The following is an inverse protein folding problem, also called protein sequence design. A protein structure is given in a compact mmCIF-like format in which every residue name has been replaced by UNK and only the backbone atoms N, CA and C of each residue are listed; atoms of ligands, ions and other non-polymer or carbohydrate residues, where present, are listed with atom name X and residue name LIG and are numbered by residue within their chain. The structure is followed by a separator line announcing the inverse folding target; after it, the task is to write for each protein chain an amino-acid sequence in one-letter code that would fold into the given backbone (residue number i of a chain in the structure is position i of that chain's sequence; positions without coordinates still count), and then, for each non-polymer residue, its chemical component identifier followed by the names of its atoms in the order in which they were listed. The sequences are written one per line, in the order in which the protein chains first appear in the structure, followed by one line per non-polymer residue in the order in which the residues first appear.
data_IF_459259947944
#
_entry.id   IF_459259947944
#
_cell.length_a   1.000
_cell.length_b   1.000
_cell.length_c   1.000
_cell.angle_alpha   90.00
_cell.angle_beta   90.00
_cell.angle_gamma   90.00
#
_symmetry.space_group_name_H-M   'P 1'
#
loop_
_entity.id
_entity.type
_entity.pdbx_description
1 polymer ?
#
# COMPACT_ATOMS: atom_id res chain seq x y z
N UNK A 1 25.05 33.58 -7.18
CA UNK A 1 23.81 34.45 -6.99
C UNK A 1 22.72 33.06 -7.08
N UNK A 2 22.56 31.76 -7.29
CA UNK A 2 21.95 30.91 -6.67
C UNK A 2 21.57 30.46 -5.08
N UNK A 3 20.93 30.58 -4.84
CA UNK A 3 20.10 29.97 -3.72
C UNK A 3 20.87 28.80 -2.70
N UNK A 4 21.71 29.59 -1.55
CA UNK A 4 22.72 28.10 -1.10
C UNK A 4 21.62 27.30 -0.21
N UNK A 5 20.97 26.22 -1.20
CA UNK A 5 20.74 24.95 -0.57
C UNK A 5 21.69 23.69 -1.05
N UNK A 6 22.28 23.31 0.12
CA UNK A 6 23.40 22.19 0.04
C UNK A 6 23.48 21.28 1.02
N UNK A 7 24.05 20.21 0.76
CA UNK A 7 24.40 19.11 1.88
C UNK A 7 26.24 18.84 1.77
N UNK A 8 26.54 19.54 2.86
CA UNK A 8 28.20 19.15 3.43
C UNK A 8 28.64 17.77 3.73
N UNK A 9 29.02 16.64 2.96
CA UNK A 9 29.44 15.17 3.09
C UNK A 9 30.54 15.53 4.13
N UNK A 10 30.88 14.55 5.06
CA UNK A 10 32.10 14.08 5.49
C UNK A 10 33.08 13.19 4.55
N UNK A 11 32.21 12.39 3.83
CA UNK A 11 32.64 11.48 2.69
C UNK A 11 31.87 10.88 1.94
N UNK A 12 32.60 10.56 0.68
CA UNK A 12 31.58 10.83 -0.67
C UNK A 12 31.10 9.24 -0.89
N UNK A 13 31.80 8.05 -0.18
CA UNK A 13 31.55 6.87 -0.69
C UNK A 13 29.95 6.33 0.43
N UNK A 14 30.36 6.52 1.91
CA UNK A 14 29.39 5.90 2.69
C UNK A 14 28.43 7.65 2.58
N UNK A 15 28.62 8.58 1.63
CA UNK A 15 27.48 9.38 2.36
C UNK A 15 27.23 10.07 3.55
N UNK A 16 28.37 9.72 4.14
CA UNK A 16 28.04 10.63 5.31
C UNK A 16 27.86 12.12 5.64
N UNK A 17 26.99 12.79 6.33
CA UNK A 17 26.38 13.53 5.88
C UNK A 17 27.03 14.62 7.28
N UNK A 18 28.00 15.84 6.88
CA UNK A 18 28.50 16.62 8.11
C UNK A 18 27.53 17.72 8.31
N UNK A 19 26.71 18.75 8.00
CA UNK A 19 25.45 19.27 7.93
C UNK A 19 24.77 19.29 6.17
N UNK A 20 23.39 19.86 6.37
CA UNK A 20 22.69 20.51 5.50
C UNK A 20 22.25 21.75 5.95
N UNK A 21 22.32 23.14 4.55
CA UNK A 21 22.17 23.93 4.76
C UNK A 21 20.81 24.56 3.87
N UNK A 22 19.68 25.05 4.27
CA UNK A 22 18.79 25.35 3.08
C UNK A 22 18.56 27.31 3.52
N UNK A 23 18.82 27.51 2.15
CA UNK A 23 18.75 29.22 1.84
C UNK A 23 19.48 29.90 2.85
N UNK A 24 21.10 28.88 2.79
CA UNK A 24 22.23 29.39 3.52
C UNK A 24 22.37 29.41 4.78
N UNK A 25 21.19 29.34 5.97
CA UNK A 25 21.17 28.59 7.40
C UNK A 25 21.27 27.18 7.04
N UNK A 26 22.49 26.69 8.52
CA UNK A 26 22.38 25.50 9.15
C UNK A 26 21.12 25.18 9.13
N UNK A 27 20.32 24.24 9.32
CA UNK A 27 19.05 23.37 9.49
C UNK A 27 19.30 22.56 10.50
N UNK A 28 20.39 22.38 11.10
CA UNK A 28 20.87 21.91 12.75
C UNK A 28 19.80 22.43 13.93
N UNK A 29 19.47 23.54 14.08
CA UNK A 29 18.77 24.57 14.89
C UNK A 29 17.19 24.86 14.32
N UNK A 30 17.03 23.86 13.24
CA UNK A 30 15.45 23.78 12.62
C UNK A 30 14.63 23.42 13.89
N UNK A 31 13.41 23.90 13.97
CA UNK A 31 12.23 23.49 14.79
C UNK A 31 11.25 23.10 14.06
N UNK A 32 10.84 22.33 14.35
CA UNK A 32 9.08 21.16 13.41
C UNK A 32 7.68 22.58 14.22
N UNK A 33 7.62 22.84 12.43
CA UNK A 33 6.49 23.58 12.52
C UNK A 33 5.12 23.12 13.66
N UNK A 34 4.48 24.24 13.92
CA UNK A 34 3.41 23.85 14.76
C UNK A 34 2.41 22.36 14.01
N UNK A 35 2.10 21.82 15.01
CA UNK A 35 1.56 20.35 14.34
C UNK A 35 -0.43 20.79 13.95
N UNK A 36 -0.54 20.13 13.15
CA UNK A 36 -2.55 20.88 12.70
C UNK A 36 -3.37 20.45 13.36
N UNK A 37 -4.00 21.34 14.03
CA UNK A 37 -4.85 21.16 14.56
C UNK A 37 -5.90 19.36 14.67
N UNK A 38 -6.36 19.21 15.87
CA UNK A 38 -6.96 18.09 15.69
C UNK A 38 -7.92 18.04 15.16
N UNK A 39 -8.74 19.19 15.43
CA UNK A 39 -10.54 19.58 14.90
C UNK A 39 -10.22 19.65 13.51
N UNK A 40 -9.06 19.73 12.42
CA UNK A 40 -8.87 20.28 11.60
C UNK A 40 -9.91 18.85 10.55
N UNK A 41 -10.22 19.43 9.32
CA UNK A 41 -10.93 18.58 8.28
C UNK A 41 -10.08 17.82 7.68
N UNK A 42 -8.83 18.04 7.72
CA UNK A 42 -7.91 17.33 7.09
C UNK A 42 -7.33 15.51 7.55
N UNK A 43 -7.87 15.88 8.79
CA UNK A 43 -7.99 14.56 9.88
C UNK A 43 -9.38 13.86 9.33
N UNK A 44 -10.45 13.96 8.55
CA UNK A 44 -11.63 13.42 8.71
C UNK A 44 -12.01 13.12 7.20
N UNK A 45 -11.10 12.46 6.49
CA UNK A 45 -10.95 12.23 5.16
C UNK A 45 -11.18 10.78 4.45
N UNK A 46 -11.54 10.05 5.58
CA UNK A 46 -11.76 8.78 5.78
C UNK A 46 -13.26 8.37 5.15
N UNK A 47 -13.69 8.33 3.72
CA UNK A 47 -14.99 8.66 3.63
C UNK A 47 -15.11 7.10 2.89
N UNK A 48 -14.96 5.96 3.48
CA UNK A 48 -15.04 4.71 3.11
C UNK A 48 -16.60 3.97 3.79
N UNK A 49 -17.03 3.36 3.61
CA UNK A 49 -18.17 2.04 3.73
C UNK A 49 -17.47 1.31 4.46
N UNK A 50 -18.15 0.35 5.54
CA UNK A 50 -17.78 -0.86 5.70
C UNK A 50 -17.70 -1.88 4.85
N UNK A 51 -16.71 -2.48 4.30
CA UNK A 51 -16.34 -3.83 3.63
C UNK A 51 -17.28 -4.88 3.93
N UNK A 52 -18.18 -5.70 3.20
CA UNK A 52 -18.70 -6.59 3.74
C UNK A 52 -17.53 -7.69 2.90
N UNK A 53 -17.69 -9.25 3.72
CA UNK A 53 -16.86 -9.81 3.20
C UNK A 53 -17.51 -10.87 1.52
N UNK A 54 -18.22 -10.47 1.03
CA UNK A 54 -19.15 -10.94 -0.60
C UNK A 54 -18.18 -10.17 -0.95
N UNK A 55 -17.51 -8.69 -0.73
CA UNK A 55 -17.82 -7.89 -1.32
C UNK A 55 -15.76 -8.11 -2.21
N UNK A 56 -15.01 -9.40 -1.52
CA UNK A 56 -13.67 -9.65 -1.41
C UNK A 56 -13.71 -11.10 -2.54
N UNK A 57 -14.81 -11.22 -2.62
CA UNK A 57 -14.70 -12.68 -3.57
C UNK A 57 -14.67 -12.25 -5.09
N UNK A 58 -13.68 -12.84 -5.34
CA UNK A 58 -13.16 -13.09 -6.97
C UNK A 58 -13.71 -14.37 -7.69
N UNK A 59 -14.87 -14.05 -8.69
CA UNK A 59 -15.02 -15.73 -9.42
C UNK A 59 -13.90 -15.83 -10.46
N UNK A 60 -13.44 -17.33 -10.36
CA UNK A 60 -12.84 -17.58 -10.96
C UNK A 60 -13.62 -18.76 -12.56
N UNK A 61 -12.42 -18.32 -13.93
CA UNK A 61 -12.74 -18.95 -14.74
C UNK A 61 -11.52 -20.14 -15.61
N UNK A 62 -12.23 -20.72 -16.26
CA UNK A 62 -10.31 -21.44 -16.96
C UNK A 62 -9.28 -20.46 -16.63
N UNK A 63 -9.13 -19.27 -16.92
CA UNK A 63 -8.12 -18.68 -17.53
C UNK A 63 -8.42 -17.18 -17.18
N UNK A 64 -7.80 -16.80 -15.83
CA UNK A 64 -7.73 -16.01 -15.16
C UNK A 64 -6.18 -14.65 -15.40
N UNK A 65 -6.86 -13.68 -15.47
CA UNK A 65 -5.65 -12.82 -15.92
C UNK A 65 -5.41 -12.39 -14.06
N UNK A 66 -3.82 -12.02 -13.98
CA UNK A 66 -3.15 -12.20 -12.98
C UNK A 66 -2.08 -11.42 -12.93
N UNK A 67 -1.95 -9.96 -12.28
CA UNK A 67 -0.69 -9.56 -11.92
C UNK A 67 0.18 -9.97 -11.61
N UNK A 68 1.47 -10.13 -11.76
CA UNK A 68 2.76 -10.57 -11.78
C UNK A 68 3.50 -9.66 -10.95
N UNK A 69 4.17 -9.99 -10.11
CA UNK A 69 4.98 -9.15 -9.45
C UNK A 69 6.62 -9.47 -10.01
N UNK A 70 7.19 -8.02 -10.30
CA UNK A 70 8.74 -8.15 -10.91
C UNK A 70 9.51 -7.48 -9.54
N UNK A 71 10.41 -8.52 -9.07
CA UNK A 71 11.17 -7.73 -8.12
C UNK A 71 12.47 -7.13 -8.69
N UNK A 72 12.31 -5.96 -7.70
CA UNK A 72 12.99 -4.52 -7.98
C UNK A 72 12.28 -3.99 -9.35
N UNK A 73 11.62 -4.21 -9.65
CA UNK A 73 10.84 -3.54 -10.67
C UNK A 73 9.05 -2.93 -9.85
N UNK A 74 8.82 -1.50 -10.68
CA UNK A 74 7.35 -1.01 -10.54
C UNK A 74 6.35 -1.59 -11.36
N UNK A 75 7.19 -2.06 -12.67
CA UNK A 75 6.04 -2.60 -13.93
C UNK A 75 5.95 -4.01 -13.34
N UNK A 76 4.23 -4.80 -13.39
CA UNK A 76 4.44 -5.88 -13.49
C UNK A 76 4.13 -6.58 -14.59
N UNK A 77 4.27 -8.15 -14.36
CA UNK A 77 3.69 -8.72 -15.77
C UNK A 77 2.41 -8.70 -15.83
N UNK A 78 1.79 -9.64 -16.50
CA UNK A 78 0.38 -10.12 -16.89
C UNK A 78 0.51 -11.39 -17.23
N UNK A 79 -0.04 -12.10 -16.58
CA UNK A 79 -0.45 -14.04 -17.07
C UNK A 79 -1.71 -14.13 -17.00
N UNK A 80 -2.20 -15.32 -17.54
CA UNK A 80 -3.04 -15.89 -17.80
C UNK A 80 -3.02 -17.38 -17.25
N UNK A 81 -3.60 -17.47 -15.96
CA UNK A 81 -3.77 -18.98 -15.39
C UNK A 81 -4.78 -19.08 -14.80
N UNK A 82 -4.59 -20.75 -14.75
CA UNK A 82 -5.51 -21.23 -13.64
C UNK A 82 -5.27 -21.16 -12.25
N UNK A 83 -6.17 -20.15 -11.57
CA UNK A 83 -6.65 -20.18 -10.24
C UNK A 83 -6.96 -21.10 -9.45
N UNK A 84 -5.90 -21.06 -8.05
CA UNK A 84 -6.96 -21.99 -7.28
C UNK A 84 -8.04 -21.31 -6.61
N UNK A 85 -9.44 -22.70 -6.65
CA UNK A 85 -10.25 -22.25 -6.38
C UNK A 85 -10.97 -22.86 -5.73
N UNK A 86 -12.58 -22.57 -4.94
CA UNK A 86 -13.26 -23.57 -3.65
C UNK A 86 -14.75 -22.83 -3.89
N UNK A 87 -15.38 -23.52 -4.93
CA UNK A 87 -17.04 -23.03 -4.97
C UNK A 87 -16.76 -22.29 -5.83
N UNK A 88 -15.70 -22.27 -7.12
CA UNK A 88 -15.85 -21.47 -8.17
C UNK A 88 -15.33 -19.60 -7.68
N UNK A 89 -14.93 -19.82 -6.49
CA UNK A 89 -14.21 -18.85 -5.98
C UNK A 89 -13.02 -18.85 -5.78
N UNK A 90 -11.76 -17.61 -6.03
CA UNK A 90 -10.55 -17.86 -5.89
C UNK A 90 -9.87 -18.15 -4.73
N UNK A 91 -9.28 -18.78 -3.93
CA UNK A 91 -8.56 -19.16 -2.87
C UNK A 91 -7.11 -18.90 -2.86
N UNK A 92 -6.60 -17.81 -2.04
CA UNK A 92 -5.30 -17.33 -2.19
C UNK A 92 -4.30 -18.74 -1.60
N UNK A 93 -3.16 -18.98 -2.10
CA UNK A 93 -2.15 -19.90 -1.64
C UNK A 93 -0.78 -19.56 -1.35
N UNK A 94 0.56 -19.76 -1.44
CA UNK A 94 1.59 -19.76 -1.25
C UNK A 94 2.58 -18.77 -3.08
N UNK A 95 1.48 -19.20 -3.45
CA UNK A 95 2.16 -18.20 -5.12
C UNK A 95 1.16 -16.91 -5.33
N UNK A 96 -0.21 -17.43 -5.02
CA UNK A 96 -0.87 -16.39 -5.30
C UNK A 96 -1.73 -15.61 -4.26
N UNK A 97 -1.67 -14.28 -4.13
CA UNK A 97 -1.99 -13.29 -2.94
C UNK A 97 -3.36 -12.73 -3.77
N UNK A 98 -4.32 -12.42 -2.59
CA UNK A 98 -5.39 -11.33 -3.28
C UNK A 98 -5.40 -9.92 -3.14
N UNK A 99 -5.59 -9.23 -4.00
CA UNK A 99 -5.45 -8.09 -3.45
C UNK A 99 -6.96 -6.89 -3.86
N UNK A 100 -6.99 -6.16 -2.96
CA UNK A 100 -8.59 -5.23 -3.28
C UNK A 100 -8.11 -3.55 -3.11
N UNK A 101 -9.23 -2.86 -3.79
CA UNK A 101 -8.72 -1.35 -3.81
C UNK A 101 -10.10 -1.21 -3.18
N UNK A 102 -10.22 -0.44 -2.39
CA UNK A 102 -11.37 0.15 -1.48
C UNK A 102 -11.26 1.74 -1.91
N UNK A 103 -12.81 2.30 -2.60
CA UNK A 103 -13.31 3.16 -2.80
C UNK A 103 -12.98 4.13 -1.26
N UNK A 104 -12.48 5.56 -0.84
CA UNK A 104 -12.05 5.82 0.36
C UNK A 104 -12.51 7.37 0.16
N UNK A 105 -13.07 8.26 -0.47
CA UNK A 105 -13.24 9.38 -0.82
C UNK A 105 -14.75 10.14 -1.00
N UNK A 106 -15.75 9.12 -1.54
CA UNK A 106 -16.92 9.40 -1.61
C UNK A 106 -18.47 8.59 -1.10
N UNK A 107 -17.83 7.47 -0.48
CA UNK A 107 -18.48 6.17 0.33
C UNK A 107 -19.65 5.90 -0.48
N UNK A 108 -18.89 5.39 -1.94
CA UNK A 108 -19.38 4.64 -3.17
C UNK A 108 -19.13 3.04 -2.80
N UNK A 109 -18.83 2.96 -1.68
CA UNK A 109 -18.77 1.25 -1.68
C UNK A 109 -18.41 0.33 -2.66
N UNK A 110 -18.12 1.07 -3.85
CA UNK A 110 -17.01 -0.13 -4.99
C UNK A 110 -15.28 -0.38 -4.04
N UNK A 111 -15.36 -1.59 -4.45
CA UNK A 111 -14.55 -2.41 -4.28
C UNK A 111 -14.01 -3.40 -5.43
N UNK A 112 -12.46 -3.09 -6.18
CA UNK A 112 -12.41 -3.92 -6.90
C UNK A 112 -11.31 -4.77 -6.32
N UNK A 113 -11.32 -6.14 -6.80
CA UNK A 113 -10.88 -7.21 -6.10
C UNK A 113 -9.82 -7.70 -7.73
N UNK A 114 -8.82 -8.25 -7.25
CA UNK A 114 -8.35 -9.11 -8.28
C UNK A 114 -6.97 -10.17 -7.52
N UNK A 115 -6.47 -10.76 -8.17
CA UNK A 115 -5.39 -11.78 -8.03
C UNK A 115 -3.58 -11.49 -8.03
N UNK A 116 -2.69 -11.67 -7.47
CA UNK A 116 -1.37 -11.45 -7.68
C UNK A 116 -0.43 -12.58 -7.65
N UNK A 117 0.47 -12.54 -8.60
CA UNK A 117 1.43 -13.91 -8.07
C UNK A 117 2.71 -13.25 -7.81
N UNK A 118 3.44 -13.93 -6.89
CA UNK A 118 4.59 -13.42 -6.46
C UNK A 118 5.19 -12.57 -5.43
N UNK A 119 3.85 -12.12 -4.61
CA UNK A 119 3.78 -11.23 -3.60
C UNK A 119 4.06 -12.45 -2.16
N UNK A 120 3.73 -13.24 -2.17
CA UNK A 120 3.84 -14.35 -1.10
C UNK A 120 3.99 -13.93 -0.02
N UNK A 121 2.90 -13.16 0.91
CA UNK A 121 2.20 -12.86 2.23
C UNK A 121 1.71 -13.80 2.58
N UNK A 122 1.86 -14.66 3.92
CA UNK A 122 1.40 -15.85 4.43
C UNK A 122 0.71 -15.88 6.10
N UNK A 123 -0.24 -16.02 6.02
CA UNK A 123 -0.92 -15.81 7.64
C UNK A 123 -1.66 -14.83 7.73
N UNK A 124 -2.01 -13.39 6.59
CA UNK A 124 -1.95 -12.67 7.04
C UNK A 124 -2.47 -11.95 5.69
N UNK A 125 -2.76 -10.19 6.21
CA UNK A 125 -2.41 -9.07 4.96
C UNK A 125 -1.74 -7.69 5.24
N UNK A 126 -1.72 -7.01 4.42
CA UNK A 126 -0.89 -5.39 4.51
C UNK A 126 -2.21 -4.71 3.78
N UNK A 127 -2.28 -3.58 4.20
CA UNK A 127 -2.81 -2.77 4.23
C UNK A 127 -2.54 -0.92 4.04
N UNK A 128 -2.65 -0.21 3.28
CA UNK A 128 -2.03 0.92 3.17
C UNK A 128 -3.29 1.83 2.35
N UNK A 129 -3.83 2.94 2.79
CA UNK A 129 -3.94 4.30 2.55
C UNK A 129 -3.08 5.76 1.52
N UNK A 130 -1.85 4.74 1.58
CA UNK A 130 -0.97 5.53 0.34
C UNK A 130 -0.92 4.76 -0.75
N UNK A 131 -1.75 5.39 -1.79
CA UNK A 131 -1.76 3.99 -3.38
C UNK A 131 -1.97 5.10 -4.24
N UNK A 132 -0.81 5.08 -5.12
CA UNK A 132 -0.57 6.56 -6.26
C UNK A 132 -1.61 6.14 -7.10
N UNK A 133 -2.08 7.13 -7.68
CA UNK A 133 -2.27 8.70 -7.96
C UNK A 133 -3.76 9.01 -6.78
N UNK A 134 -4.54 7.85 -6.64
CA UNK A 134 -6.05 8.26 -6.11
C UNK A 134 -6.11 7.90 -4.63
N UNK A 135 -4.83 7.26 -4.23
CA UNK A 135 -4.79 7.41 -2.38
C UNK A 135 -6.38 6.51 -2.02
N UNK A 136 -6.44 5.92 -2.93
CA UNK A 136 -8.01 4.84 -2.51
C UNK A 136 -6.64 3.70 -1.24
N UNK A 137 -7.82 3.11 -0.24
CA UNK A 137 -7.53 2.16 0.47
C UNK A 137 -7.13 0.67 0.24
N UNK A 138 -5.71 0.26 -0.72
CA UNK A 138 -5.14 -0.89 -0.74
C UNK A 138 -5.14 -1.85 0.27
N UNK A 139 -5.32 -3.16 0.33
CA UNK A 139 -4.98 -4.14 1.00
C UNK A 139 -4.66 -5.68 -0.13
N UNK A 140 -3.68 -6.11 0.19
CA UNK A 140 -3.27 -7.53 -0.15
C UNK A 140 -2.91 -8.38 0.96
N UNK A 141 -3.63 -9.71 0.85
CA UNK A 141 -3.63 -11.05 2.04
C UNK A 141 -3.89 -12.28 1.03
N UNK A 142 -3.15 -13.23 2.48
CA UNK A 142 -3.43 -14.67 1.65
C UNK A 142 -4.89 -14.96 2.35
N UNK A 143 -5.79 -14.06 3.52
CA UNK A 143 -7.16 -14.45 3.25
C UNK A 143 -8.00 -13.72 3.94
N UNK A 144 -8.98 -13.60 3.29
CA UNK A 144 -9.90 -12.43 3.56
C UNK A 144 -10.19 -12.08 4.65
N UNK A 145 -10.40 -12.72 6.06
CA UNK A 145 -10.56 -12.26 7.46
C UNK A 145 -9.58 -11.08 7.17
N UNK A 146 -8.28 -11.46 7.34
CA UNK A 146 -7.17 -10.55 7.98
C UNK A 146 -7.18 -9.35 7.09
N UNK A 147 -7.78 -9.70 5.23
CA UNK A 147 -7.71 -8.10 4.83
C UNK A 147 -8.71 -7.17 5.10
N UNK A 148 -10.24 -7.84 6.13
CA UNK A 148 -11.17 -7.23 6.23
C UNK A 148 -10.62 -6.47 7.13
N UNK A 149 -10.11 -7.05 8.23
CA UNK A 149 -9.56 -6.59 9.81
C UNK A 149 -8.56 -5.50 9.58
N UNK A 150 -7.61 -5.49 8.04
CA UNK A 150 -6.86 -4.55 8.08
C UNK A 150 -7.97 -3.54 7.32
N UNK A 151 -8.25 -3.54 7.15
CA UNK A 151 -9.34 -2.49 5.80
C UNK A 151 -10.51 -1.76 7.19
N UNK A 152 -11.13 -2.15 8.16
CA UNK A 152 -11.24 -2.13 8.85
C UNK A 152 -10.97 -0.80 10.04
N UNK A 153 -9.64 -1.59 10.16
CA UNK A 153 -8.58 -0.93 11.44
C UNK A 153 -8.42 0.27 10.84
N UNK A 154 -7.78 0.58 9.55
CA UNK A 154 -7.34 2.06 8.87
C UNK A 154 -8.65 2.50 8.48
N UNK A 155 -9.55 2.26 8.56
CA UNK A 155 -11.07 2.82 8.62
C UNK A 155 -11.61 3.94 9.63
N UNK A 156 -11.33 2.85 10.97
CA UNK A 156 -11.13 3.56 12.29
C UNK A 156 -10.48 4.37 12.52
N UNK A 157 -8.88 4.32 11.79
CA UNK A 157 -8.04 5.46 12.49
C UNK A 157 -7.75 6.32 11.70
N UNK A 158 -8.29 6.62 10.54
CA UNK A 158 -8.66 7.52 9.73
C UNK A 158 -6.93 7.71 8.25
N UNK A 159 -6.91 6.24 8.75
CA UNK A 159 -5.70 5.89 7.09
C UNK A 159 -4.40 5.43 7.86
N UNK A 160 -3.19 5.32 7.06
CA UNK A 160 -1.97 4.98 7.49
C UNK A 160 -1.73 3.68 6.97
N UNK A 161 -0.90 2.47 7.16
CA UNK A 161 -0.29 1.90 7.19
C UNK A 161 -0.41 0.47 8.15
N UNK A 162 -1.16 -0.83 7.57
CA UNK A 162 -1.26 -1.76 8.59
C UNK A 162 -0.68 -2.95 8.61
N UNK A 163 -0.41 -3.51 9.25
CA UNK A 163 -0.20 -5.10 8.85
C UNK A 163 -0.75 -6.29 10.29
N UNK A 164 -1.75 -6.85 9.57
CA UNK A 164 -2.55 -8.06 10.55
C UNK A 164 -2.10 -9.56 10.07
N UNK A 165 -2.26 -10.53 11.15
CA UNK A 165 -1.58 -11.66 11.21
C UNK A 165 -2.34 -12.81 11.81
N UNK A 166 -3.21 -13.78 11.43
CA UNK A 166 -4.41 -14.77 12.24
C UNK A 166 -5.15 -13.59 12.97
N UNK A 167 -5.62 -12.46 12.66
CA UNK A 167 -6.90 -11.59 13.41
C UNK A 167 -6.14 -10.29 13.77
N UNK A 168 -4.57 -10.73 14.66
CA UNK A 168 -4.28 -9.63 15.29
C UNK A 168 -3.58 -8.39 14.35
N UNK A 169 -3.44 -7.61 15.08
CA UNK A 169 -3.12 -6.00 14.27
C UNK A 169 -1.67 -6.13 15.20
N UNK A 170 -0.47 -6.50 14.10
CA UNK A 170 0.52 -6.29 14.89
C UNK A 170 1.49 -5.07 14.41
N UNK A 171 1.53 -4.46 13.58
CA UNK A 171 2.01 -3.37 12.92
C UNK A 171 1.05 -2.58 12.88
N UNK A 172 0.98 -1.12 13.05
CA UNK A 172 0.34 0.38 12.26
C UNK A 172 1.25 1.55 12.32
N UNK A 173 0.80 1.93 11.28
CA UNK A 173 1.67 3.26 11.13
C UNK A 173 0.25 4.58 10.59
N UNK A 174 0.12 5.19 11.74
CA UNK A 174 -1.19 5.87 11.29
C UNK A 174 -0.61 7.54 10.65
N UNK A 175 -1.79 7.62 10.00
CA UNK A 175 -1.30 8.74 8.81
C UNK A 175 -2.58 9.65 8.79
N UNK A 176 -3.13 10.01 9.87
CA UNK A 176 -3.90 10.78 10.38
C UNK A 176 -4.53 11.89 9.26
N UNK A 177 -3.48 12.33 8.79
CA UNK A 177 -4.17 13.92 7.93
C UNK A 177 -4.16 13.73 6.70
N UNK A 178 -5.31 13.24 6.40
CA UNK A 178 -5.22 12.91 4.79
C UNK A 178 -5.58 11.78 4.50
N UNK A 179 -5.46 11.09 5.48
CA UNK A 179 -4.62 9.43 5.50
C UNK A 179 -3.19 9.00 4.72
N UNK A 180 -2.47 10.26 4.46
CA UNK A 180 -1.03 10.28 3.67
C UNK A 180 -0.06 10.61 4.69
N UNK A 181 -0.03 11.18 5.80
CA UNK A 181 0.74 12.09 6.35
C UNK A 181 0.55 12.02 8.27
N UNK A 182 1.90 12.37 9.07
CA UNK A 182 1.70 11.66 10.26
C UNK A 182 2.52 12.79 10.64
N UNK A 183 1.86 13.54 11.89
CA UNK A 183 2.89 14.37 13.16
C UNK A 183 3.39 13.70 14.25
N UNK A 184 3.53 12.78 13.76
CA UNK A 184 4.43 12.08 14.96
C UNK A 184 5.26 12.10 14.79
N UNK A 185 6.33 12.64 13.57
CA UNK A 185 7.89 12.79 13.42
C UNK A 185 8.68 11.71 12.77
N UNK A 186 9.62 12.09 12.12
CA UNK A 186 10.27 11.34 11.26
C UNK A 186 10.97 10.21 11.69
N UNK A 187 11.65 10.19 12.92
CA UNK A 187 12.10 8.84 13.39
C UNK A 187 10.80 7.79 13.95
N UNK A 188 9.85 8.58 14.40
CA UNK A 188 8.51 7.39 14.98
C UNK A 188 7.96 6.63 13.88
N UNK A 189 8.00 7.17 12.44
CA UNK A 189 7.51 6.62 11.38
C UNK A 189 8.47 5.80 10.81
N UNK A 190 9.42 6.52 10.59
CA UNK A 190 10.63 5.70 10.37
C UNK A 190 10.86 3.90 10.95
N UNK A 191 10.65 4.52 12.18
CA UNK A 191 11.11 3.48 12.81
C UNK A 191 10.45 2.09 12.65
N UNK A 192 8.94 2.40 12.93
CA UNK A 192 7.61 1.92 12.91
C UNK A 192 7.79 0.98 11.14
N UNK A 193 7.92 1.67 10.28
CA UNK A 193 7.53 1.26 8.80
C UNK A 193 8.87 0.67 8.34
N UNK A 194 9.88 0.56 9.19
CA UNK A 194 11.05 -0.40 8.60
C UNK A 194 10.91 -2.00 10.04
N UNK A 195 10.18 -1.88 10.82
CA UNK A 195 9.35 -2.83 11.82
C UNK A 195 8.31 -3.26 11.14
N UNK A 196 7.74 -2.99 10.48
CA UNK A 196 6.84 -3.35 9.20
C UNK A 196 7.25 -4.00 8.31
N UNK A 197 8.27 -3.53 7.41
CA UNK A 197 8.70 -3.81 6.27
C UNK A 197 9.33 -5.17 6.85
N UNK A 198 9.86 -5.37 7.82
CA UNK A 198 11.13 -6.62 8.27
C UNK A 198 10.02 -7.78 8.81
N UNK A 199 9.41 -7.14 8.78
CA UNK A 199 8.12 -8.27 9.47
C UNK A 199 7.10 -8.76 8.12
N UNK A 200 6.62 -8.04 7.49
CA UNK A 200 6.18 -8.28 6.02
C UNK A 200 7.38 -9.26 5.33
N UNK A 201 8.30 -9.39 5.50
CA UNK A 201 9.39 -10.17 4.90
C UNK A 201 9.18 -11.61 5.81
N UNK A 202 9.62 -11.39 6.92
CA UNK A 202 9.26 -12.55 7.71
C UNK A 202 8.04 -13.75 7.41
N UNK A 203 7.30 -13.04 6.99
CA UNK A 203 5.66 -13.40 6.55
C UNK A 203 5.21 -13.85 5.15
N UNK A 204 6.67 -14.04 4.14
CA UNK A 204 7.02 -14.47 2.99
C UNK A 204 7.19 -13.32 2.14
N UNK A 205 6.79 -12.41 2.25
CA UNK A 205 7.27 -11.18 1.14
C UNK A 205 8.71 -11.07 0.66
N UNK A 206 8.98 -11.60 -0.86
CA UNK A 206 10.63 -11.64 -1.11
C UNK A 206 11.05 -10.58 -0.40
N UNK A 207 12.61 -10.36 -0.95
CA UNK A 207 13.38 -9.36 -0.32
C UNK A 207 13.51 -8.61 -1.56
N UNK A 208 13.54 -9.04 -2.60
CA UNK A 208 13.23 -7.74 -4.03
C UNK A 208 11.90 -7.63 -4.03
N UNK A 209 11.01 -7.34 -2.91
CA UNK A 209 9.50 -6.55 -3.07
C UNK A 209 9.77 -5.84 -2.26
N UNK A 210 9.51 -4.07 -2.51
CA UNK A 210 9.26 -3.40 -1.66
C UNK A 210 7.58 -3.46 -0.91
N UNK A 211 7.54 -3.75 0.04
CA UNK A 211 5.81 -4.27 0.11
C UNK A 211 5.34 -3.35 0.18
N UNK A 212 4.90 -2.22 1.07
CA UNK A 212 4.47 -1.16 0.87
C UNK A 212 4.73 0.43 -0.70
N UNK A 213 5.60 0.21 -1.03
CA UNK A 213 5.73 0.89 -1.96
C UNK A 213 5.02 -0.09 -3.76
N UNK A 214 5.10 -1.39 -3.68
CA UNK A 214 4.82 -2.02 -4.55
C UNK A 214 2.84 -1.70 -4.32
N UNK A 215 1.99 -1.64 -2.94
CA UNK A 215 0.95 -2.02 -2.80
C UNK A 215 0.05 -0.47 -3.00
N UNK A 216 1.18 0.53 -3.02
CA UNK A 216 1.38 1.72 -3.42
C UNK A 216 0.69 2.06 -4.96
N UNK A 217 1.70 1.43 -6.34
CA UNK A 217 1.77 1.72 -7.28
C UNK A 217 1.22 0.33 -8.02
N UNK A 218 1.00 -0.47 -7.04
CA UNK A 218 -0.35 -1.26 -7.97
C UNK A 218 -1.63 -1.01 -8.49
N UNK A 219 -2.28 0.47 -7.49
CA UNK A 219 -3.27 0.55 -7.92
C UNK A 219 -2.82 2.28 -8.91
N UNK A 220 -2.41 2.18 -9.59
CA UNK A 220 -1.51 3.43 -10.44
C UNK A 220 -1.98 3.23 -11.80
N UNK A 221 -2.67 2.93 -12.48
CA UNK A 221 -3.35 2.89 -13.87
C UNK A 221 -2.66 3.52 -15.07
N UNK A 222 -1.37 3.45 -15.08
CA UNK A 222 -0.56 4.56 -15.68
C UNK A 222 0.73 3.47 -15.60
N UNK A 223 0.93 2.45 -15.27
CA UNK A 223 2.52 1.64 -15.23
C UNK A 223 2.22 0.49 -15.71
N UNK A 224 2.62 -0.28 -17.07
CA UNK A 224 2.15 -1.48 -17.35
C UNK A 224 2.67 -2.22 -16.27
N UNK A 225 2.04 -3.89 -16.72
CA UNK A 225 1.00 -4.17 -17.43
C UNK A 225 0.01 -4.30 -16.65
N UNK A 226 -0.60 -5.06 -15.85
CA UNK A 226 -1.91 -4.79 -15.03
C UNK A 226 -1.74 -4.27 -13.95
N UNK A 227 -2.86 -3.13 -13.48
CA UNK A 227 -2.87 -2.33 -12.25
C UNK A 227 -4.61 -2.69 -11.54
N UNK A 228 -4.60 -2.76 -10.53
CA UNK A 228 -5.88 -2.78 -9.51
C UNK A 228 -6.56 -1.37 -8.92
N UNK A 229 -7.97 -1.26 -9.66
CA UNK A 229 -8.84 0.04 -8.69
C UNK A 229 -9.79 -0.20 -8.00
N UNK A 230 -10.72 0.56 -7.62
CA UNK A 230 -11.84 0.60 -7.07
C UNK A 230 -12.92 -0.09 -8.08
N UNK A 231 -12.68 -0.38 -9.64
CA UNK A 231 -13.58 -0.70 -10.28
C UNK A 231 -13.11 -2.19 -10.94
N UNK A 232 -11.87 -2.89 -10.65
CA UNK A 232 -11.50 -4.11 -10.92
C UNK A 232 -10.47 -3.82 -12.12
N UNK A 233 -9.12 -4.96 -12.27
CA UNK A 233 -8.40 -5.21 -12.73
C UNK A 233 -8.20 -4.42 -13.94
N UNK A 234 -7.04 -3.47 -14.30
CA UNK A 234 -7.18 -2.46 -15.44
C UNK A 234 -5.75 -3.09 -16.39
N UNK A 235 -5.98 -3.02 -17.62
CA UNK A 235 -4.62 -3.58 -18.80
C UNK A 235 -4.44 -2.16 -19.20
N UNK A 236 -3.07 -1.50 -18.81
CA UNK A 236 -3.00 -0.03 -18.76
C UNK A 236 -2.11 -0.39 -20.44
N UNK A 237 -1.53 -1.34 -20.83
CA UNK A 237 -1.58 -1.11 -22.41
C UNK A 237 -2.45 -1.15 -23.11
N UNK A 238 -3.55 -1.86 -22.99
CA UNK A 238 -4.76 -2.02 -23.40
C UNK A 238 -5.75 -1.24 -23.22
N UNK A 239 -5.87 -0.02 -22.20
CA UNK A 239 -6.55 0.98 -21.57
C UNK A 239 -8.09 0.69 -21.64
N UNK A 240 -7.99 -0.20 -20.82
CA UNK A 240 -9.82 -1.52 -20.59
C UNK A 240 -9.65 -2.19 -19.29
N UNK A 241 -10.18 -1.70 -18.34
CA UNK A 241 -10.94 -2.76 -17.67
C UNK A 241 -10.71 -4.48 -18.36
N UNK A 242 -10.44 -5.31 -17.75
CA UNK A 242 -10.49 -6.69 -17.89
C UNK A 242 -12.16 -7.49 -17.19
N UNK A 243 -12.68 -8.15 -17.70
CA UNK A 243 -13.57 -8.97 -17.17
C UNK A 243 -13.44 -9.64 -16.00
N UNK A 244 -13.82 -9.72 -15.06
CA UNK A 244 -14.01 -10.66 -13.54
C UNK A 244 -15.25 -11.30 -13.66
#
# INVERSE_FOLDING_TARGET
GMQADLIVLDDLETVQIHTVYHRGKDVAGFRAQPKLPQDSPLRRTMHCLPVRPEQLELPVGEKNDVIRVIPNQLITGHEQVRLPQKNGLFVPNDLYSKIAVVERHHNTGKVGVGAVMDFNIQNGAIASTVAHDSHNLSVIGDNDADMLRAIEHLREIGGGYTLVQNGNILYTVPLPIMGLMSDAGFHAVQSKLSAMIAKAHEMGVPDGVSPLTLLSFLALPVIPALRITPRGVFDVEKMRFLAQ
#
